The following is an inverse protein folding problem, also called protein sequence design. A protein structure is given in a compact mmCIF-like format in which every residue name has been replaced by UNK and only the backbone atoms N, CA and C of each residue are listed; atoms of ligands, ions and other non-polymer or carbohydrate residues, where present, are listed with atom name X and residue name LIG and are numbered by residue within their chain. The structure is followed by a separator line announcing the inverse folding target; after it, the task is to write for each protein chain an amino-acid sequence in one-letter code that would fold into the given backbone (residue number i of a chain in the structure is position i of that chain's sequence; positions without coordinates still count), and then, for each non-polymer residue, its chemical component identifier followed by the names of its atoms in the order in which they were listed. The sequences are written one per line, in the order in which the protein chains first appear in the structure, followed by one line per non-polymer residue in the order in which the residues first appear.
data_IF_222619096834
#
_entry.id   IF_222619096834
#
_cell.length_a   1.000
_cell.length_b   1.000
_cell.length_c   1.000
_cell.angle_alpha   90.00
_cell.angle_beta   90.00
_cell.angle_gamma   90.00
#
_symmetry.space_group_name_H-M   'P 1'
#
loop_
_entity.id
_entity.type
_entity.pdbx_description
1 polymer ?
#
# COMPACT_ATOMS: atom_id res chain seq x y z
N UNK A 1 47.62 9.55 -4.24
CA UNK A 1 48.07 10.43 -3.06
C UNK A 1 47.55 10.30 -2.32
N UNK A 2 47.13 10.16 -0.99
CA UNK A 2 46.52 10.82 -0.19
C UNK A 2 46.87 12.37 0.24
N UNK A 3 45.26 12.89 0.23
CA UNK A 3 45.45 14.26 0.20
C UNK A 3 45.96 14.99 1.47
N UNK A 4 46.56 15.95 1.48
CA UNK A 4 46.69 16.74 2.37
C UNK A 4 46.12 17.87 2.63
N UNK A 5 45.50 17.48 4.11
CA UNK A 5 44.85 18.28 4.59
C UNK A 5 44.51 20.08 4.26
N UNK A 6 43.65 20.45 4.22
CA UNK A 6 43.76 21.85 3.36
C UNK A 6 43.50 22.64 4.88
N UNK A 7 44.95 23.02 5.19
CA UNK A 7 45.08 23.85 6.78
C UNK A 7 43.89 24.87 6.54
N UNK A 8 43.49 25.85 5.33
CA UNK A 8 42.59 27.03 5.22
C UNK A 8 41.70 26.76 5.08
N UNK A 9 41.10 25.53 5.20
CA UNK A 9 39.32 24.73 5.82
C UNK A 9 39.18 24.78 7.04
N UNK A 10 40.41 24.78 7.95
CA UNK A 10 40.17 24.18 9.33
C UNK A 10 39.48 25.26 10.63
N UNK A 11 38.13 24.78 10.85
CA UNK A 11 37.07 25.81 11.42
C UNK A 11 36.33 26.56 10.35
N UNK A 12 36.27 26.35 9.59
CA UNK A 12 35.39 26.84 8.84
C UNK A 12 34.02 26.95 8.37
N UNK A 13 33.41 25.46 9.97
CA UNK A 13 32.05 25.21 10.13
C UNK A 13 32.36 25.77 11.41
N UNK A 14 33.26 26.13 12.21
CA UNK A 14 33.48 26.55 13.54
C UNK A 14 34.26 25.17 13.56
N UNK A 15 34.74 25.96 15.42
CA UNK A 15 35.96 25.04 16.28
C UNK A 15 35.16 24.18 17.09
N UNK A 16 34.98 22.58 17.19
CA UNK A 16 34.17 22.07 18.11
C UNK A 16 35.11 21.49 19.13
N UNK A 17 34.74 21.32 20.45
CA UNK A 17 35.13 21.35 22.10
C UNK A 17 34.42 20.13 22.63
N UNK A 18 35.57 19.34 23.51
CA UNK A 18 34.65 18.34 24.56
C UNK A 18 33.16 19.25 24.73
N UNK A 19 33.67 20.17 25.30
CA UNK A 19 31.90 20.90 25.96
C UNK A 19 30.94 20.87 25.11
N UNK A 20 30.69 21.04 23.75
CA UNK A 20 29.82 20.74 22.88
C UNK A 20 29.56 20.06 22.50
N UNK A 21 29.98 18.74 23.12
CA UNK A 21 29.29 17.64 23.13
C UNK A 21 27.85 17.31 23.26
N UNK A 22 27.04 17.77 24.45
CA UNK A 22 26.04 18.40 24.29
C UNK A 22 24.87 19.09 23.33
N UNK A 23 25.78 19.83 22.88
CA UNK A 23 25.66 20.86 21.59
C UNK A 23 25.21 20.51 19.94
N UNK A 24 26.04 18.90 20.50
CA UNK A 24 26.08 18.47 18.96
C UNK A 24 26.19 16.87 19.16
N UNK A 25 25.25 16.35 20.05
CA UNK A 25 24.81 14.99 20.34
C UNK A 25 23.85 14.42 18.71
N UNK A 26 23.19 15.23 18.55
CA UNK A 26 22.74 15.15 17.77
C UNK A 26 23.02 14.23 16.37
N UNK A 27 23.72 15.42 16.13
CA UNK A 27 24.78 15.45 14.69
C UNK A 27 25.75 13.93 15.07
N UNK A 28 26.63 13.94 16.25
CA UNK A 28 27.25 12.77 15.91
C UNK A 28 26.57 11.53 16.26
N UNK A 29 25.51 11.76 17.10
CA UNK A 29 24.64 10.02 16.78
C UNK A 29 24.34 9.77 15.32
N UNK A 30 24.13 10.62 14.60
CA UNK A 30 23.79 10.49 12.45
C UNK A 30 25.08 10.15 12.43
N UNK A 31 25.98 10.90 12.76
CA UNK A 31 27.57 10.51 12.32
C UNK A 31 27.51 9.03 12.84
N UNK A 32 27.70 8.75 13.82
CA UNK A 32 27.94 6.98 14.74
C UNK A 32 26.73 5.98 13.70
N UNK A 33 25.57 6.57 13.76
CA UNK A 33 24.64 5.83 12.97
C UNK A 33 25.28 5.13 11.16
N UNK A 34 25.84 6.12 10.76
CA UNK A 34 25.88 5.76 9.25
C UNK A 34 27.09 5.66 8.77
N UNK A 35 28.78 6.26 9.66
CA UNK A 35 29.72 6.26 9.31
C UNK A 35 30.58 4.81 10.26
N UNK A 36 30.28 5.06 11.52
CA UNK A 36 30.31 3.86 12.04
C UNK A 36 29.61 2.34 12.61
N UNK A 37 28.69 2.53 11.88
CA UNK A 37 27.46 1.50 11.59
C UNK A 37 27.03 1.44 13.53
N UNK A 38 27.13 1.98 14.02
CA UNK A 38 26.39 1.63 15.82
C UNK A 38 25.37 2.45 16.30
N UNK A 39 24.15 1.84 15.94
CA UNK A 39 22.99 2.26 15.85
C UNK A 39 22.70 2.30 17.68
N UNK A 40 23.41 1.64 18.57
CA UNK A 40 23.00 2.04 19.96
C UNK A 40 24.43 2.77 20.43
N UNK A 41 24.41 3.79 20.76
CA UNK A 41 25.33 4.82 21.42
C UNK A 41 24.49 4.92 22.98
N UNK A 42 23.32 4.61 23.16
CA UNK A 42 23.14 4.44 24.74
C UNK A 42 24.01 3.44 25.60
N UNK A 43 24.10 2.58 24.93
CA UNK A 43 24.52 1.09 25.46
C UNK A 43 26.23 1.29 25.56
N UNK A 44 26.94 2.07 24.93
CA UNK A 44 28.60 2.41 25.00
C UNK A 44 29.10 2.79 26.47
N UNK A 45 30.18 2.01 27.10
CA UNK A 45 30.91 2.59 27.46
C UNK A 45 30.97 4.56 27.53
N UNK A 46 31.19 5.59 28.33
CA UNK A 46 31.17 6.34 28.15
C UNK A 46 33.01 6.83 28.00
N UNK A 47 33.74 6.07 28.06
CA UNK A 47 35.17 6.23 27.35
C UNK A 47 35.11 6.42 25.95
N UNK A 48 34.32 4.96 25.40
CA UNK A 48 34.35 4.61 23.76
C UNK A 48 33.42 5.91 23.35
N UNK A 49 32.57 6.41 23.79
CA UNK A 49 31.74 7.59 23.29
C UNK A 49 32.59 8.93 22.90
N UNK A 50 33.19 9.08 24.05
CA UNK A 50 34.32 10.00 24.28
C UNK A 50 35.02 9.94 22.83
N UNK A 51 35.95 8.75 22.62
CA UNK A 51 36.63 8.18 21.57
C UNK A 51 36.36 9.04 19.95
N UNK A 52 34.82 8.52 19.99
CA UNK A 52 34.44 8.85 18.77
C UNK A 52 34.17 10.09 18.73
N UNK A 53 33.57 10.91 19.99
CA UNK A 53 33.73 12.71 20.07
C UNK A 53 34.67 13.08 19.61
N UNK A 54 36.07 12.60 19.87
CA UNK A 54 37.45 12.92 19.73
C UNK A 54 37.67 12.79 18.11
N UNK A 55 37.34 11.55 17.52
CA UNK A 55 37.62 12.03 15.96
C UNK A 55 36.30 12.64 14.87
N UNK A 56 34.82 12.32 15.59
CA UNK A 56 34.05 13.31 15.21
C UNK A 56 34.56 14.87 15.53
N UNK A 57 35.08 15.07 16.38
CA UNK A 57 35.43 17.13 16.35
C UNK A 57 36.47 17.38 15.91
N UNK A 58 37.73 15.80 15.29
CA UNK A 58 38.72 16.41 14.42
C UNK A 58 38.22 16.01 13.20
N UNK A 59 37.38 15.41 12.68
CA UNK A 59 36.79 15.51 11.44
C UNK A 59 35.80 17.24 10.40
N UNK A 60 35.22 17.25 11.74
CA UNK A 60 34.65 18.02 11.41
C UNK A 60 35.31 19.82 11.78
N UNK A 61 36.39 19.55 12.66
CA UNK A 61 36.98 20.96 12.56
C UNK A 61 38.16 21.05 11.47
N UNK A 62 38.63 19.79 10.82
CA UNK A 62 39.06 19.89 9.74
C UNK A 62 38.72 20.14 8.20
N UNK A 63 36.92 19.67 8.73
CA UNK A 63 36.02 19.72 7.20
C UNK A 63 36.17 18.63 6.40
N UNK A 64 36.76 17.50 7.03
CA UNK A 64 36.46 16.12 6.19
C UNK A 64 35.55 15.38 6.42
N UNK A 65 34.21 16.18 7.20
CA UNK A 65 33.37 15.46 7.45
C UNK A 65 32.53 15.08 5.89
N UNK A 66 32.10 13.87 5.49
CA UNK A 66 31.61 13.73 4.25
C UNK A 66 30.54 13.70 3.79
N UNK A 67 29.39 14.75 4.51
CA UNK A 67 28.25 14.88 4.13
C UNK A 67 27.99 16.57 5.11
N UNK A 68 26.93 17.44 4.64
CA UNK A 68 26.98 18.61 5.29
C UNK A 68 25.65 18.68 6.41
N UNK A 69 25.07 17.51 6.32
CA UNK A 69 24.35 16.82 7.38
C UNK A 69 24.66 16.82 8.40
N UNK A 70 26.19 16.20 9.02
CA UNK A 70 27.16 16.22 9.94
C UNK A 70 27.58 17.58 10.83
N UNK A 71 27.03 18.44 9.95
CA UNK A 71 27.78 19.58 10.55
C UNK A 71 26.92 20.28 11.25
N UNK A 72 25.46 20.43 10.29
CA UNK A 72 24.43 20.93 10.63
C UNK A 72 22.83 19.99 10.16
N UNK A 73 22.36 19.35 10.79
CA UNK A 73 21.61 18.81 10.58
C UNK A 73 20.49 19.02 10.76
N UNK A 74 19.63 19.60 11.54
CA UNK A 74 18.71 20.82 11.10
C UNK A 74 18.84 21.71 10.02
N UNK A 75 19.56 22.16 9.11
CA UNK A 75 19.71 23.10 8.26
C UNK A 75 19.60 22.02 7.25
N UNK A 76 19.97 20.87 7.40
CA UNK A 76 20.23 19.50 6.39
C UNK A 76 18.81 19.22 6.31
N UNK A 77 18.42 19.16 7.38
CA UNK A 77 16.65 18.75 7.09
C UNK A 77 15.61 19.59 6.94
N UNK A 78 15.86 21.29 7.22
CA UNK A 78 14.97 21.71 6.63
C UNK A 78 15.07 22.29 5.24
N UNK A 79 16.33 22.23 4.53
CA UNK A 79 16.61 22.07 3.14
C UNK A 79 15.56 20.68 2.71
N UNK A 80 16.09 19.40 2.80
CA UNK A 80 15.61 18.79 2.05
C UNK A 80 14.04 18.78 2.20
N UNK A 81 13.73 18.87 3.35
CA UNK A 81 12.09 19.31 3.36
C UNK A 81 11.60 20.43 2.11
N UNK A 82 12.25 21.58 2.47
CA UNK A 82 11.98 22.66 1.22
C UNK A 82 12.30 21.88 -0.04
N UNK A 83 12.80 21.13 -0.70
CA UNK A 83 13.59 20.33 -1.64
C UNK A 83 12.15 19.50 -2.30
N UNK A 84 11.75 18.95 -1.25
CA UNK A 84 10.70 17.59 -1.40
C UNK A 84 9.30 18.35 -1.92
N UNK A 85 9.04 19.06 -0.91
CA UNK A 85 8.03 20.43 -0.98
C UNK A 85 8.04 20.81 -2.64
N UNK A 86 8.80 21.38 -2.96
CA UNK A 86 9.29 22.26 -4.35
C UNK A 86 8.80 21.01 -5.35
N UNK A 87 9.70 19.81 -5.22
CA UNK A 87 9.63 18.10 -6.19
C UNK A 87 7.97 18.00 -6.10
N UNK A 88 7.39 17.98 -5.14
CA UNK A 88 5.93 17.29 -4.88
C UNK A 88 5.14 19.05 -5.55
N UNK A 89 5.13 20.13 -5.54
CA UNK A 89 4.84 21.41 -5.87
C UNK A 89 5.08 21.45 -7.98
N UNK A 90 6.20 21.04 -7.67
CA UNK A 90 6.56 20.52 -9.34
C UNK A 90 6.08 19.61 -9.91
N UNK A 91 5.83 18.55 -9.48
CA UNK A 91 5.07 17.26 -9.88
C UNK A 91 3.82 17.25 -9.93
N UNK A 92 2.85 18.22 -8.96
CA UNK A 92 1.56 18.77 -8.94
C UNK A 92 1.38 20.00 -10.14
N UNK A 93 2.07 20.32 -10.09
CA UNK A 93 2.05 21.69 -11.45
C UNK A 93 2.48 21.17 -12.67
N UNK A 94 3.07 20.13 -13.20
CA UNK A 94 3.76 19.68 -13.83
C UNK A 94 1.83 17.98 -14.86
N UNK A 95 1.21 18.16 -13.95
CA UNK A 95 -0.03 17.43 -13.80
C UNK A 95 0.06 15.62 -13.75
N UNK A 96 1.64 15.01 -13.65
CA UNK A 96 1.77 14.31 -12.99
C UNK A 96 0.91 13.77 -12.14
N UNK A 97 0.31 14.30 -11.37
CA UNK A 97 -0.36 13.62 -10.40
C UNK A 97 -1.76 13.24 -11.03
N UNK A 98 -2.13 13.43 -12.15
CA UNK A 98 -3.51 13.70 -13.03
C UNK A 98 -2.95 12.44 -13.68
N UNK A 99 -1.86 11.98 -14.40
CA UNK A 99 -1.51 11.21 -15.24
C UNK A 99 -1.19 9.40 -14.75
N UNK A 100 -1.06 9.83 -13.47
CA UNK A 100 -1.29 8.63 -12.35
C UNK A 100 -2.60 8.22 -11.87
N UNK A 101 -3.44 8.90 -11.90
CA UNK A 101 -4.94 8.85 -11.41
C UNK A 101 -5.66 8.35 -12.47
N UNK A 102 -5.40 8.64 -13.96
CA UNK A 102 -5.71 7.92 -15.12
C UNK A 102 -5.62 6.87 -15.30
N UNK A 103 -4.33 6.43 -14.90
CA UNK A 103 -3.17 5.31 -15.13
C UNK A 103 -4.09 4.31 -14.25
N UNK A 104 -4.68 4.50 -12.99
CA UNK A 104 -5.10 3.64 -12.34
C UNK A 104 -6.68 3.11 -12.35
N UNK A 105 -7.51 4.05 -13.10
CA UNK A 105 -8.52 4.25 -13.58
C UNK A 105 -9.16 3.42 -15.07
N UNK A 106 -7.69 3.43 -15.64
CA UNK A 106 -7.96 2.46 -16.69
C UNK A 106 -7.39 1.18 -16.32
N UNK A 107 -6.20 0.89 -15.31
CA UNK A 107 -5.98 -0.34 -15.37
C UNK A 107 -7.80 -1.09 -13.82
N UNK A 108 -8.11 -0.26 -13.36
CA UNK A 108 -9.30 -0.52 -12.66
C UNK A 108 -10.38 -1.43 -14.06
N UNK A 109 -10.38 -0.42 -14.61
CA UNK A 109 -11.57 -0.67 -15.53
C UNK A 109 -11.31 -2.49 -16.41
N UNK A 110 -10.30 -2.07 -16.81
CA UNK A 110 -9.64 -3.34 -17.92
C UNK A 110 -9.61 -4.44 -16.59
N UNK A 111 -9.59 -4.13 -15.42
CA UNK A 111 -9.85 -5.44 -14.40
C UNK A 111 -11.41 -5.62 -14.02
N UNK A 112 -11.89 -4.70 -13.93
CA UNK A 112 -13.62 -5.09 -14.03
C UNK A 112 -13.79 -5.70 -15.38
N UNK A 113 -13.94 -5.31 -16.70
CA UNK A 113 -13.87 -5.87 -17.73
C UNK A 113 -14.04 -7.52 -18.15
N UNK A 114 -12.16 -7.75 -16.99
CA UNK A 114 -12.19 -9.23 -17.22
C UNK A 114 -12.59 -10.10 -16.25
N UNK A 115 -12.67 -9.56 -15.31
CA UNK A 115 -13.99 -10.09 -14.34
C UNK A 115 -15.42 -10.31 -14.54
N UNK A 116 -15.97 -9.14 -15.29
CA UNK A 116 -17.59 -9.41 -16.61
C UNK A 116 -17.32 -10.35 -17.46
N UNK A 117 -16.21 -10.52 -18.14
CA UNK A 117 -15.80 -11.22 -19.20
C UNK A 117 -16.03 -12.81 -18.84
N UNK A 118 -15.10 -13.19 -17.54
CA UNK A 118 -15.08 -14.63 -16.91
C UNK A 118 -16.28 -15.05 -16.50
N UNK A 119 -17.08 -13.71 -15.56
CA UNK A 119 -18.51 -13.84 -15.03
C UNK A 119 -19.27 -14.77 -16.21
N UNK A 120 -19.14 -14.05 -17.36
CA UNK A 120 -19.69 -14.59 -18.72
C UNK A 120 -19.84 -15.31 -19.00
N UNK A 121 -18.37 -16.17 -19.04
CA UNK A 121 -17.94 -17.56 -19.32
C UNK A 121 -18.25 -18.23 -18.36
N UNK A 122 -18.03 -18.17 -17.04
CA UNK A 122 -18.90 -18.85 -16.20
C UNK A 122 -20.81 -19.51 -16.56
N UNK A 123 -20.92 -18.21 -15.96
CA UNK A 123 -22.78 -18.54 -16.91
C UNK A 123 -23.18 -18.90 -17.70
N UNK A 124 -22.34 -18.62 -18.74
CA UNK A 124 -22.27 -19.55 -20.07
C UNK A 124 -22.21 -20.92 -20.04
N UNK A 125 -21.27 -21.75 -19.50
CA UNK A 125 -21.00 -22.38 -19.09
C UNK A 125 -22.06 -23.01 -18.41
N UNK A 126 -22.19 -22.63 -17.23
CA UNK A 126 -23.39 -23.26 -16.30
C UNK A 126 -24.43 -23.41 -16.93
N UNK A 127 -25.04 -22.63 -17.62
CA UNK A 127 -26.37 -22.79 -18.98
C UNK A 127 -26.08 -23.68 -19.71
N UNK A 128 -24.95 -24.14 -19.95
CA UNK A 128 -24.16 -25.61 -21.07
C UNK A 128 -24.69 -26.87 -20.44
N UNK A 129 -23.96 -26.65 -19.15
CA UNK A 129 -23.79 -27.57 -18.02
C UNK A 129 -25.48 -28.34 -17.35
N UNK A 130 -26.08 -27.45 -17.28
CA UNK A 130 -27.62 -27.43 -17.68
C UNK A 130 -27.88 -27.73 -18.69
N UNK A 131 -27.91 -29.03 -18.90
CA UNK A 131 -28.84 -29.87 -20.15
C UNK A 131 -30.29 -29.22 -20.06
N UNK A 132 -30.94 -29.08 -21.82
CA UNK A 132 -32.10 -28.77 -22.03
C UNK A 132 -33.04 -29.51 -21.38
N UNK A 133 -33.22 -30.13 -20.65
CA UNK A 133 -34.44 -30.87 -20.08
C UNK A 133 -34.41 -30.19 -18.45
N UNK A 134 -33.46 -29.90 -17.99
CA UNK A 134 -34.01 -29.21 -16.80
C UNK A 134 -34.27 -27.87 -16.93
N UNK A 135 -33.82 -27.18 -17.92
CA UNK A 135 -34.43 -25.80 -18.34
C UNK A 135 -35.48 -25.63 -18.54
N UNK A 136 -35.87 -26.62 -19.63
CA UNK A 136 -37.77 -26.77 -19.92
C UNK A 136 -38.37 -27.30 -18.60
N UNK A 137 -38.05 -28.05 -17.60
CA UNK A 137 -38.26 -28.13 -16.81
C UNK A 137 -38.53 -27.20 -15.70
N UNK A 138 -37.81 -26.48 -15.46
CA UNK A 138 -37.75 -25.15 -14.47
C UNK A 138 -38.58 -24.41 -15.09
N UNK A 139 -38.80 -23.83 -16.07
CA UNK A 139 -39.59 -23.14 -16.92
C UNK A 139 -41.35 -23.61 -17.07
N UNK A 140 -41.43 -24.53 -17.04
CA UNK A 140 -42.00 -25.16 -16.98
C UNK A 140 -42.72 -25.43 -15.51
N UNK A 141 -42.42 -25.39 -14.46
CA UNK A 141 -42.65 -25.02 -12.94
C UNK A 141 -42.72 -23.21 -12.94
N UNK A 142 -41.91 -22.61 -13.20
CA UNK A 142 -42.11 -21.17 -13.11
C UNK A 142 -43.55 -20.54 -14.06
N UNK A 143 -44.24 -21.14 -15.05
CA UNK A 143 -45.34 -21.63 -15.65
C UNK A 143 -46.21 -21.84 -14.57
N UNK A 144 -46.34 -23.12 -13.88
CA UNK A 144 -46.98 -23.48 -12.99
C UNK A 144 -47.44 -22.64 -12.03
N UNK A 145 -46.25 -21.87 -11.13
CA UNK A 145 -46.37 -21.53 -10.23
C UNK A 145 -46.59 -19.88 -10.74
N UNK A 146 -46.36 -19.34 -11.70
CA UNK A 146 -47.49 -18.06 -12.42
C UNK A 146 -49.03 -18.45 -12.58
N UNK A 147 -49.08 -19.70 -12.65
CA UNK A 147 -50.67 -20.17 -13.23
C UNK A 147 -51.52 -20.52 -11.89
N UNK A 148 -50.83 -20.73 -10.58
CA UNK A 148 -51.12 -20.97 -9.81
C UNK A 148 -51.45 -19.44 -8.53
N UNK A 149 -50.26 -18.40 -8.71
CA UNK A 149 -50.33 -17.55 -8.82
C UNK A 149 -51.67 -16.12 -8.80
N UNK A 150 -52.19 -16.39 -10.39
CA UNK A 150 -53.49 -15.93 -11.34
C UNK A 150 -54.50 -16.68 -10.68
N UNK A 151 -54.79 -18.40 -10.40
CA UNK A 151 -55.93 -18.58 -10.26
C UNK A 151 -56.04 -18.56 -8.85
N UNK A 152 -55.26 -18.45 -7.73
CA UNK A 152 -55.64 -17.77 -6.31
C UNK A 152 -55.79 -16.23 -6.35
N UNK A 153 -55.07 -15.51 -6.72
CA UNK A 153 -55.55 -14.10 -7.13
C UNK A 153 -57.06 -13.71 -7.94
N UNK A 154 -57.63 -14.47 -8.57
CA UNK A 154 -59.45 -14.51 -9.06
C UNK A 154 -59.82 -15.88 -7.89
N UNK A 155 -59.61 -16.27 -7.19
CA UNK A 155 -60.43 -17.26 -5.98
C UNK A 155 -60.55 -18.50 -6.37
N UNK A 156 -59.89 -18.98 -7.52
CA UNK A 156 -60.45 -20.27 -7.96
C UNK A 156 -59.56 -21.39 -7.00
N UNK A 157 -59.51 -21.15 -5.76
CA UNK A 157 -59.07 -22.40 -5.01
C UNK A 157 -58.82 -24.33 -5.13
N UNK A 158 -59.62 -24.52 -6.20
CA UNK A 158 -59.67 -26.11 -6.54
C UNK A 158 -58.40 -26.06 -7.63
N UNK A 159 -58.29 -25.30 -8.44
CA UNK A 159 -57.20 -24.72 -9.50
C UNK A 159 -56.17 -25.12 -8.84
N UNK A 160 -55.64 -24.04 -7.44
CA UNK A 160 -54.55 -23.57 -7.14
C UNK A 160 -54.00 -25.17 -6.40
N UNK A 161 -54.86 -25.76 -5.48
CA UNK A 161 -54.56 -27.17 -4.82
C UNK A 161 -54.14 -28.00 -5.53
N UNK A 162 -54.79 -27.93 -7.25
CA UNK A 162 -54.51 -29.06 -8.53
C UNK A 162 -52.78 -28.75 -8.51
N UNK A 163 -52.37 -27.83 -8.79
CA UNK A 163 -51.48 -27.23 -9.52
C UNK A 163 -50.30 -27.40 -8.19
N UNK A 164 -50.85 -27.22 -6.88
CA UNK A 164 -49.55 -27.70 -5.54
C UNK A 164 -49.45 -28.86 -5.67
N UNK A 165 -50.18 -29.69 -5.62
CA UNK A 165 -50.03 -31.22 -6.04
C UNK A 165 -48.99 -31.56 -6.88
N UNK A 166 -49.22 -30.89 -8.12
CA UNK A 166 -48.91 -31.59 -9.05
C UNK A 166 -47.11 -30.93 -9.09
N UNK A 167 -47.00 -29.94 -8.28
CA UNK A 167 -45.41 -29.07 -8.00
C UNK A 167 -44.74 -29.74 -6.65
N UNK A 168 -45.66 -30.13 -5.84
CA UNK A 168 -44.53 -31.21 -5.42
C UNK A 168 -43.80 -32.48 -5.46
N UNK A 169 -42.78 -32.10 -4.90
CA UNK A 169 -41.45 -33.45 -5.27
C UNK A 169 -42.03 -34.67 -4.90
N UNK A 170 -42.27 -35.17 -5.77
CA UNK A 170 -42.72 -37.27 -5.17
C UNK A 170 -41.31 -37.40 -4.44
N UNK A 171 -41.58 -37.09 -3.08
CA UNK A 171 -40.27 -38.02 -2.20
C UNK A 171 -40.89 -38.91 -1.55
N UNK A 172 -41.19 -40.19 -2.64
CA UNK A 172 -41.50 -41.78 -2.17
C UNK A 172 -41.58 -42.51 -2.81
N UNK A 173 -39.52 -42.52 -3.60
CA UNK A 173 -39.52 -43.83 -3.99
C UNK A 173 -37.70 -43.75 -3.33
N UNK A 174 -37.10 -44.25 -2.25
CA UNK A 174 -35.67 -44.72 -2.22
C UNK A 174 -35.76 -45.40 -0.88
N UNK A 175 -36.92 -45.99 0.42
CA UNK A 175 -36.06 -46.63 1.06
C UNK A 175 -36.98 -47.73 1.47
N UNK A 176 -36.98 -49.30 0.78
CA UNK A 176 -37.00 -50.43 0.87
C UNK A 176 -36.61 -51.37 0.09
#
# INVERSE_FOLDING_TARGET
MMGAVDQDAYGKNGVLREADYFNKQREFEVWMMEQKKIHDTGGMPKWETKQYFREYMEDFNTCTLPHDKYIDLEKWEMAEFHRKKASEAKRRASGDALSMREDEMEMNLKKRRAREAANAKFDNLVKASITGSKRENMQSQDLLRAKMQNAYKHGDMETVKRIEKRLEPDEMEGWR
#
